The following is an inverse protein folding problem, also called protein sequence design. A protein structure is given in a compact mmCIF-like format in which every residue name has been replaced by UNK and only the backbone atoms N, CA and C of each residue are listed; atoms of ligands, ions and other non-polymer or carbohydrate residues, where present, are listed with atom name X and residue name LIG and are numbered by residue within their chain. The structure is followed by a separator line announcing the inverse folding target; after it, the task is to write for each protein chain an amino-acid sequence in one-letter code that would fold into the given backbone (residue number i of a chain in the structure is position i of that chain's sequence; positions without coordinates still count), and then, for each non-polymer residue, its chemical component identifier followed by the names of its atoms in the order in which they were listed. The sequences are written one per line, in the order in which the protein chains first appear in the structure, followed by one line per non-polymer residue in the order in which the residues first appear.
data_IF_226836084559
#
_entry.id   IF_226836084559
#
_cell.length_a   1.000
_cell.length_b   1.000
_cell.length_c   1.000
_cell.angle_alpha   90.00
_cell.angle_beta   90.00
_cell.angle_gamma   90.00
#
_symmetry.space_group_name_H-M   'P 1'
#
loop_
_entity.id
_entity.type
_entity.pdbx_description
1 polymer ?
#
# COMPACT_ATOMS: atom_id res chain seq x y z
N UNK A 1 -5.70 25.81 -19.71
CA UNK A 1 -4.94 24.80 -18.80
C UNK A 1 -4.79 23.56 -19.55
N UNK A 2 -3.33 23.49 -19.87
CA UNK A 2 -2.62 22.56 -20.80
C UNK A 2 -1.86 21.26 -19.45
N UNK A 3 -2.64 20.31 -19.63
CA UNK A 3 -2.41 18.97 -19.20
C UNK A 3 -1.04 18.18 -19.85
N UNK A 4 -0.01 18.59 -19.26
CA UNK A 4 0.88 17.71 -19.53
C UNK A 4 0.85 16.40 -19.69
N UNK A 5 0.83 15.70 -20.67
CA UNK A 5 1.31 14.27 -20.88
C UNK A 5 2.06 14.05 -20.42
N UNK A 6 2.53 13.26 -19.70
CA UNK A 6 3.93 12.66 -19.72
C UNK A 6 4.68 12.59 -20.52
N UNK A 7 5.80 12.56 -21.48
CA UNK A 7 6.50 11.31 -22.42
C UNK A 7 5.71 9.83 -22.51
N UNK A 8 5.66 9.39 -23.21
CA UNK A 8 5.14 7.77 -23.85
C UNK A 8 6.85 6.75 -22.05
N UNK A 9 8.09 7.50 -22.61
CA UNK A 9 9.06 7.02 -21.36
C UNK A 9 8.84 7.24 -20.18
N UNK A 10 7.94 8.43 -19.45
CA UNK A 10 8.03 8.87 -18.18
C UNK A 10 6.69 7.48 -17.78
N UNK A 11 5.97 7.25 -18.61
CA UNK A 11 4.86 6.51 -18.13
C UNK A 11 5.12 4.99 -18.33
N UNK A 12 5.77 4.47 -19.60
CA UNK A 12 6.43 3.28 -19.13
C UNK A 12 7.14 3.03 -17.96
N UNK A 13 8.57 4.16 -18.14
CA UNK A 13 9.10 3.94 -16.36
C UNK A 13 8.48 4.02 -15.56
N UNK A 14 7.53 4.50 -15.18
CA UNK A 14 6.61 4.18 -13.81
C UNK A 14 5.30 3.03 -13.78
N UNK A 15 5.34 2.58 -14.96
CA UNK A 15 4.72 1.24 -15.02
C UNK A 15 5.90 -0.04 -14.72
N UNK A 16 6.91 0.21 -14.92
CA UNK A 16 7.83 -1.04 -14.66
C UNK A 16 7.98 -0.53 -13.65
N UNK A 17 8.08 0.39 -12.84
CA UNK A 17 8.20 0.16 -11.20
C UNK A 17 7.63 0.10 -10.65
N UNK A 18 6.35 0.54 -11.14
CA UNK A 18 4.95 -0.35 -10.50
C UNK A 18 5.08 -1.94 -10.33
N UNK A 19 5.76 -2.53 -11.61
CA UNK A 19 5.37 -4.05 -11.83
C UNK A 19 6.31 -4.53 -10.94
N UNK A 20 7.56 -3.82 -10.71
CA UNK A 20 8.69 -4.14 -9.96
C UNK A 20 9.58 -5.64 -10.70
N UNK A 21 10.69 -5.94 -10.11
CA UNK A 21 11.78 -6.93 -10.88
C UNK A 21 12.22 -7.75 -9.19
N UNK A 22 12.78 -8.99 -9.56
CA UNK A 22 13.29 -9.71 -8.88
C UNK A 22 11.94 -9.77 -7.40
N UNK A 23 12.53 -9.22 -6.40
CA UNK A 23 11.91 -9.56 -4.73
C UNK A 23 10.96 -8.31 -5.40
N UNK A 24 10.84 -7.63 -6.00
CA UNK A 24 9.43 -7.12 -6.39
C UNK A 24 8.41 -7.22 -7.18
N UNK A 25 8.89 -8.65 -7.62
CA UNK A 25 7.79 -8.84 -8.97
C UNK A 25 6.17 -9.12 -8.71
N UNK A 26 5.98 -8.87 -9.48
CA UNK A 26 4.42 -9.68 -9.50
C UNK A 26 4.48 -11.31 -8.76
N UNK A 27 5.29 -12.35 -8.93
CA UNK A 27 5.83 -13.29 -8.65
C UNK A 27 5.72 -13.53 -6.88
N UNK A 28 6.56 -12.69 -6.51
CA UNK A 28 6.67 -12.03 -5.25
C UNK A 28 5.50 -11.58 -4.45
N UNK A 29 4.50 -11.00 -5.02
CA UNK A 29 3.32 -10.01 -4.33
C UNK A 29 2.32 -11.26 -4.53
N UNK A 30 2.56 -12.61 -5.60
CA UNK A 30 1.46 -13.44 -5.52
C UNK A 30 1.61 -14.62 -4.23
N UNK A 31 3.17 -14.68 -3.69
CA UNK A 31 3.46 -15.46 -2.92
C UNK A 31 2.72 -15.16 -1.62
N UNK A 32 2.62 -13.74 -1.29
CA UNK A 32 2.64 -13.04 -0.11
C UNK A 32 0.93 -13.01 -0.43
N UNK A 33 0.41 -12.81 -1.19
CA UNK A 33 -0.64 -13.21 -1.47
C UNK A 33 -1.69 -14.63 -0.80
N UNK A 34 -0.64 -15.28 -1.73
CA UNK A 34 -1.14 -17.24 -0.85
C UNK A 34 -0.91 -16.66 0.65
N UNK A 35 0.32 -16.50 1.16
CA UNK A 35 0.49 -16.80 2.62
C UNK A 35 -0.60 -15.66 3.49
N UNK A 36 -0.92 -14.44 2.83
CA UNK A 36 -1.49 -14.08 3.69
C UNK A 36 -3.32 -14.83 3.80
N UNK A 37 -3.34 -15.35 2.42
CA UNK A 37 -4.70 -16.38 2.16
C UNK A 37 -4.55 -17.62 3.44
N UNK A 38 -3.66 -18.68 3.52
CA UNK A 38 -3.19 -19.64 4.47
C UNK A 38 -3.34 -18.71 5.87
N UNK A 39 -2.63 -17.63 5.87
CA UNK A 39 -3.09 -17.18 7.35
C UNK A 39 -4.47 -17.15 7.84
N UNK A 40 -5.68 -17.18 7.11
CA UNK A 40 -7.07 -16.99 7.05
C UNK A 40 -7.55 -15.27 6.67
N UNK A 41 -6.57 -14.49 5.91
CA UNK A 41 -7.51 -13.23 4.93
C UNK A 41 -8.29 -14.25 3.65
N UNK A 42 -10.05 -13.61 4.15
CA UNK A 42 -10.79 -14.23 3.27
C UNK A 42 -11.58 -12.99 1.91
N UNK A 43 -11.09 -12.30 2.72
CA UNK A 43 -11.87 -11.11 1.29
C UNK A 43 -11.33 -10.95 0.15
N UNK A 44 -11.87 -11.55 -0.61
CA UNK A 44 -11.32 -11.57 -2.12
C UNK A 44 -11.11 -9.71 -2.58
N UNK A 45 -11.55 -9.05 -2.32
CA UNK A 45 -11.40 -7.51 -2.54
C UNK A 45 -10.26 -7.29 -1.85
N UNK A 46 -9.81 -6.94 -0.50
CA UNK A 46 -9.13 -6.70 -0.24
C UNK A 46 -7.47 -7.55 -0.47
N UNK A 47 -7.76 -8.73 -0.76
CA UNK A 47 -6.24 -9.50 -1.17
C UNK A 47 -6.24 -9.28 -2.60
N UNK A 48 -7.05 -8.64 -3.36
CA UNK A 48 -6.69 -8.17 -5.02
C UNK A 48 -6.44 -6.31 -4.75
N UNK A 49 -6.56 -5.91 -3.92
CA UNK A 49 -6.08 -4.59 -3.48
C UNK A 49 -4.71 -4.49 -2.99
N UNK A 50 -4.84 -5.69 -2.36
CA UNK A 50 -2.84 -5.43 -1.44
C UNK A 50 -2.18 -5.98 -2.64
N UNK A 51 -2.55 -7.25 -3.71
CA UNK A 51 -1.82 -7.81 -4.68
C UNK A 51 -1.33 -6.68 -5.77
N UNK A 52 -2.17 -5.89 -5.95
CA UNK A 52 -2.14 -4.52 -7.32
C UNK A 52 -0.95 -3.59 -6.51
N UNK A 53 -1.76 -3.17 -5.25
CA UNK A 53 -0.76 -1.76 -4.34
C UNK A 53 0.50 -1.74 -4.20
N UNK A 54 1.49 -1.47 -5.04
CA UNK A 54 3.15 -1.60 -5.45
C UNK A 54 3.88 -1.47 -4.20
N UNK A 55 3.70 -1.84 -2.53
CA UNK A 55 4.24 -1.86 -1.18
C UNK A 55 5.61 -1.28 -1.70
N UNK A 56 6.33 -2.01 -2.60
CA UNK A 56 7.82 -1.54 -2.40
C UNK A 56 8.09 0.22 -3.31
N UNK A 57 7.20 0.86 -3.10
CA UNK A 57 6.97 2.28 -3.66
C UNK A 57 6.84 2.90 -2.22
N UNK A 58 6.45 2.15 -1.31
CA UNK A 58 5.69 2.85 0.13
C UNK A 58 7.42 2.88 1.22
N UNK A 59 8.52 2.11 0.88
CA UNK A 59 9.41 1.74 1.83
C UNK A 59 10.89 2.48 0.99
N UNK A 60 11.72 2.54 2.08
CA UNK A 60 12.99 2.95 1.22
C UNK A 60 13.48 2.30 0.00
N UNK A 61 14.02 2.71 -0.61
CA UNK A 61 14.95 1.89 -1.77
C UNK A 61 15.55 0.90 -1.38
N UNK A 62 16.24 1.37 -0.52
CA UNK A 62 17.26 -0.04 0.53
C UNK A 62 16.39 -1.17 0.81
N UNK A 63 15.24 -0.64 0.96
CA UNK A 63 14.61 -1.84 2.15
C UNK A 63 13.58 -2.25 0.99
N UNK A 64 13.13 -1.74 -0.34
CA UNK A 64 12.29 -2.09 -1.40
C UNK A 64 12.38 -3.89 -1.56
N UNK A 65 13.23 -4.64 -1.58
CA UNK A 65 13.79 -5.96 -1.26
C UNK A 65 12.92 -6.78 -0.35
N UNK A 66 12.45 -5.85 0.75
CA UNK A 66 11.65 -6.81 1.70
C UNK A 66 10.42 -5.97 1.97
N UNK A 67 9.95 -5.75 0.69
CA UNK A 67 8.63 -4.74 0.85
C UNK A 67 7.33 -5.96 0.71
N UNK A 68 7.67 -7.73 0.31
CA UNK A 68 6.35 -8.34 0.46
C UNK A 68 7.10 -9.50 1.12
N UNK A 69 7.63 -8.76 2.02
CA UNK A 69 7.83 -10.20 3.64
C UNK A 69 6.70 -9.53 4.41
N UNK A 70 6.36 -10.45 5.08
CA UNK A 70 5.26 -10.12 5.99
C UNK A 70 5.97 -9.75 7.65
N UNK A 71 6.19 -8.44 7.34
CA UNK A 71 6.87 -8.13 8.61
C UNK A 71 6.43 -6.25 8.48
N UNK A 72 6.70 -5.85 9.17
CA UNK A 72 6.53 -4.12 9.57
C UNK A 72 7.94 -4.08 9.23
N UNK A 73 7.59 -2.44 8.60
CA UNK A 73 9.49 -2.31 7.72
C UNK A 73 9.63 -0.41 8.58
N UNK A 74 10.63 0.04 8.71
CA UNK A 74 11.26 1.12 9.42
C UNK A 74 10.89 2.18 7.83
N UNK A 75 9.99 3.41 8.28
CA UNK A 75 9.91 4.42 7.51
C UNK A 75 10.72 5.48 8.14
N UNK A 76 11.33 5.96 8.92
CA UNK A 76 11.85 6.72 10.04
C UNK A 76 11.52 7.53 10.62
N UNK A 77 11.67 8.33 11.06
CA UNK A 77 10.91 9.00 12.50
C UNK A 77 10.42 8.13 13.68
N UNK A 78 11.09 6.96 13.23
CA UNK A 78 10.67 5.77 14.77
C UNK A 78 9.57 5.75 14.17
N UNK A 79 8.95 5.42 12.88
CA UNK A 79 7.65 4.80 12.42
C UNK A 79 7.85 3.62 11.56
N UNK A 80 6.84 3.01 11.45
CA UNK A 80 6.95 1.34 10.38
C UNK A 80 5.47 1.84 9.49
N UNK A 81 5.63 0.95 8.41
CA UNK A 81 4.67 0.36 7.70
C UNK A 81 4.45 -0.51 8.19
N UNK A 82 3.00 -0.84 8.55
CA UNK A 82 2.93 -2.02 9.26
C UNK A 82 2.74 -3.02 8.42
N UNK A 83 2.71 -4.50 8.87
CA UNK A 83 3.11 -5.45 8.58
C UNK A 83 1.74 -6.11 7.94
N UNK A 84 2.07 -6.44 6.33
CA UNK A 84 0.92 -6.84 5.11
C UNK A 84 -0.28 -7.45 6.31
N UNK A 85 0.03 -8.62 6.98
CA UNK A 85 -1.14 -9.39 7.51
C UNK A 85 -1.77 -8.82 8.53
N UNK A 86 -1.10 -7.54 9.01
CA UNK A 86 -2.16 -6.16 9.93
C UNK A 86 -2.98 -5.54 9.20
N UNK A 87 -2.41 -4.73 7.73
CA UNK A 87 -3.22 -3.73 7.14
C UNK A 87 -4.44 -4.19 6.42
N UNK A 88 -4.09 -6.11 5.60
CA UNK A 88 -5.09 -6.61 5.49
C UNK A 88 -6.31 -7.19 6.40
N UNK A 89 -6.00 -7.76 7.57
CA UNK A 89 -7.11 -7.88 8.48
C UNK A 89 -7.50 -6.65 9.10
N UNK A 90 -6.74 -5.54 9.45
CA UNK A 90 -7.86 -4.85 10.03
C UNK A 90 -8.29 -4.14 8.80
N UNK A 91 -8.30 -3.75 7.80
CA UNK A 91 -9.05 -3.66 6.23
C UNK A 91 -10.50 -4.72 6.64
N UNK A 92 -9.95 -5.89 6.09
CA UNK A 92 -11.38 -7.19 6.37
C UNK A 92 -12.09 -6.94 7.22
N UNK A 93 -11.98 -6.71 8.22
CA UNK A 93 -12.72 -6.36 10.00
C UNK A 93 -13.24 -5.07 9.25
N UNK A 94 -12.71 -3.95 9.11
CA UNK A 94 -13.05 -2.35 8.74
C UNK A 94 -14.30 -3.31 7.53
N UNK A 95 -14.13 -3.81 6.89
CA UNK A 95 -15.40 -3.68 6.02
C UNK A 95 -16.24 -4.80 6.52
N UNK A 96 -15.99 -5.90 7.51
CA UNK A 96 -16.89 -6.54 7.55
C UNK A 96 -18.66 -6.59 8.03
N UNK A 97 -18.26 -4.69 8.76
CA UNK A 97 -19.48 -4.29 9.05
C UNK A 97 -20.42 -3.82 7.75
N UNK A 98 -20.08 -4.28 6.60
CA UNK A 98 -20.77 -3.63 5.47
C UNK A 98 -20.15 -2.42 4.67
N UNK A 99 -20.71 -1.77 3.53
CA UNK A 99 -19.86 -0.95 2.65
C UNK A 99 -19.85 0.31 3.03
N UNK A 100 -18.77 1.18 3.39
CA UNK A 100 -18.11 2.29 4.13
C UNK A 100 -18.28 3.34 2.68
N UNK A 101 -18.77 4.55 3.28
CA UNK A 101 -18.42 5.98 2.18
C UNK A 101 -17.39 6.60 2.63
N UNK A 102 -17.25 6.53 4.15
CA UNK A 102 -16.04 7.27 4.42
C UNK A 102 -15.38 6.85 5.82
N UNK A 103 -13.93 6.76 5.86
CA UNK A 103 -13.49 6.33 6.23
C UNK A 103 -12.27 7.30 7.22
N UNK A 104 -11.83 7.25 8.12
CA UNK A 104 -11.23 8.16 8.96
C UNK A 104 -9.93 7.28 9.61
N UNK A 105 -8.44 7.45 8.79
CA UNK A 105 -7.27 6.86 9.31
C UNK A 105 -6.55 7.94 10.03
N UNK A 106 -6.19 7.12 11.07
CA UNK A 106 -4.75 8.21 12.08
C UNK A 106 -3.75 7.65 11.92
N UNK A 107 -2.85 8.00 11.43
CA UNK A 107 -1.32 7.80 11.35
C UNK A 107 -0.87 7.78 9.91
N UNK A 108 -0.95 8.36 8.81
CA UNK A 108 -1.17 8.33 7.64
C UNK A 108 0.34 7.74 7.25
N UNK A 109 1.44 7.58 8.29
CA UNK A 109 2.64 7.18 7.91
C UNK A 109 3.43 7.11 6.43
N UNK A 110 3.67 5.76 5.98
CA UNK A 110 4.24 5.91 4.23
C UNK A 110 2.95 6.40 3.40
N UNK A 111 1.59 6.54 3.89
CA UNK A 111 0.44 6.35 2.87
C UNK A 111 0.18 4.87 2.52
N UNK A 112 0.40 3.91 2.73
CA UNK A 112 0.13 2.54 2.15
C UNK A 112 -0.97 1.89 2.43
N UNK A 113 -0.95 2.19 3.91
CA UNK A 113 -2.22 1.75 4.56
C UNK A 113 -4.02 2.63 3.41
N UNK A 114 -3.43 4.27 3.38
CA UNK A 114 -4.57 5.23 2.33
C UNK A 114 -4.50 4.38 1.15
N UNK A 115 -3.36 4.55 0.52
CA UNK A 115 -3.88 3.65 -0.63
C UNK A 115 -4.41 2.40 -1.04
N UNK A 116 -4.39 1.99 0.31
CA UNK A 116 -5.16 0.58 0.42
C UNK A 116 -6.99 0.83 0.37
N UNK A 117 -6.99 1.67 1.44
CA UNK A 117 -8.50 1.84 1.32
C UNK A 117 -9.19 2.58 0.65
N UNK A 118 -7.99 3.68 0.12
CA UNK A 118 -8.91 4.50 -0.80
C UNK A 118 -9.53 3.52 -2.59
N UNK A 119 -9.24 2.87 -2.50
CA UNK A 119 -9.73 1.51 -3.57
C UNK A 119 -10.91 0.89 -2.93
N UNK A 120 -11.18 0.73 -1.93
CA UNK A 120 -12.26 -0.13 -1.28
C UNK A 120 -13.73 0.95 -0.57
N UNK A 121 -13.21 2.30 -0.57
CA UNK A 121 -13.92 2.89 0.00
C UNK A 121 -14.40 4.66 -0.57
N UNK A 122 -15.19 4.94 -0.28
CA UNK A 122 -15.40 6.03 -1.62
C UNK A 122 -14.51 7.74 -1.20
N UNK A 123 -14.44 7.55 0.01
CA UNK A 123 -13.98 8.40 0.70
C UNK A 123 -12.65 8.20 1.78
N UNK A 124 -11.41 8.48 1.73
CA UNK A 124 -10.62 8.26 3.18
C UNK A 124 -10.03 9.72 3.59
N UNK A 125 -9.89 10.26 4.63
CA UNK A 125 -9.48 11.50 5.18
C UNK A 125 -8.30 10.53 6.16
N UNK A 126 -7.15 11.28 5.76
CA UNK A 126 -5.64 10.59 6.78
C UNK A 126 -5.41 11.56 7.02
N UNK A 127 -5.19 11.34 8.41
CA UNK A 127 -3.85 12.54 9.44
C UNK A 127 -3.05 12.36 9.92
N UNK A 128 -1.61 12.92 9.71
CA UNK A 128 -0.16 12.57 10.17
C UNK A 128 0.33 13.83 10.94
N UNK A 129 0.42 13.17 12.37
CA UNK A 129 1.14 14.84 12.91
C UNK A 129 2.92 14.33 12.79
N UNK A 130 3.50 13.94 11.73
CA UNK A 130 4.96 14.11 11.51
C UNK A 130 4.67 14.41 10.27
N UNK A 131 5.37 16.18 9.98
CA UNK A 131 4.93 16.94 8.75
C UNK A 131 5.84 15.89 8.04
N UNK A 132 7.36 15.34 8.08
CA UNK A 132 7.92 15.00 7.04
C UNK A 132 7.52 13.99 6.64
N UNK A 133 6.66 13.05 7.30
CA UNK A 133 5.96 11.56 6.71
C UNK A 133 4.74 12.22 5.59
N UNK A 134 4.33 13.23 6.53
CA UNK A 134 2.72 13.91 5.82
C UNK A 134 3.29 14.55 4.18
N UNK A 135 4.06 15.14 3.84
CA UNK A 135 5.05 15.88 3.16
C UNK A 135 5.28 14.13 1.91
N UNK A 136 5.94 13.44 2.46
CA UNK A 136 6.20 11.98 1.79
C UNK A 136 5.03 11.79 1.45
N UNK A 137 4.22 11.68 1.91
CA UNK A 137 3.09 10.73 1.30
C UNK A 137 2.26 11.21 0.38
N UNK A 138 2.07 12.30 0.41
CA UNK A 138 1.70 13.50 -0.90
C UNK A 138 2.20 13.66 -1.98
N UNK A 139 3.66 12.60 -1.97
CA UNK A 139 4.51 12.36 -3.29
C UNK A 139 4.13 11.11 -4.11
#
# INVERSE_FOLDING_TARGET
MSLAIGSEDSIMANELSRRGIGMTSQRTRERLIQRLYEEGLSNAHVLEVIRRTPRHLFVDEALAHRAYEDTALPIGHNQTISQPFMVARMTELLLAAGPLDKVLEIGTGSGYQTAVLSQLVERVFSVERIQALQDRAKE
#
